data_IF_096256875052
#
_entry.id   IF_096256875052
#
_cell.length_a   1.000
_cell.length_b   1.000
_cell.length_c   1.000
_cell.angle_alpha   90.00
_cell.angle_beta   90.00
_cell.angle_gamma   90.00
#
_symmetry.space_group_name_H-M   'P 1'
#
loop_
_entity.id
_entity.type
_entity.pdbx_description
1 polymer ?
#
# COMPACT_ATOMS: atom_id res chain seq x y z
N UNK A 1 13.09 1.44 -23.14
CA UNK A 1 13.10 2.91 -23.65
C UNK A 1 12.48 3.61 -24.42
N UNK A 2 11.55 2.90 -25.76
CA UNK A 2 10.66 3.17 -26.51
C UNK A 2 9.41 3.74 -25.72
N UNK A 3 8.75 3.06 -25.21
CA UNK A 3 7.65 2.85 -24.44
C UNK A 3 7.74 4.05 -23.28
N UNK A 4 9.15 4.29 -22.77
CA UNK A 4 9.31 5.16 -21.63
C UNK A 4 9.39 6.66 -22.51
N UNK A 5 9.75 6.75 -23.76
CA UNK A 5 10.19 8.08 -23.99
C UNK A 5 8.58 8.36 -24.66
N UNK A 6 7.81 7.32 -25.38
CA UNK A 6 6.51 7.70 -26.14
C UNK A 6 5.40 7.87 -24.81
N UNK A 7 5.07 7.49 -23.57
CA UNK A 7 4.75 7.91 -22.58
C UNK A 7 4.83 9.01 -21.61
N UNK A 8 5.90 9.82 -22.37
CA UNK A 8 6.70 11.18 -21.41
C UNK A 8 6.15 11.94 -22.70
N UNK A 9 5.76 13.08 -21.30
CA UNK A 9 5.54 14.66 -21.74
C UNK A 9 6.96 15.23 -22.52
N UNK A 10 8.33 14.71 -21.55
CA UNK A 10 9.49 15.30 -22.02
C UNK A 10 10.77 14.23 -22.14
N UNK A 11 11.65 14.61 -22.26
CA UNK A 11 13.24 13.60 -22.54
C UNK A 11 13.97 14.96 -21.93
N UNK A 12 15.04 14.23 -20.76
CA UNK A 12 15.89 14.58 -19.93
C UNK A 12 16.97 14.01 -20.27
N UNK A 13 18.05 14.66 -21.09
CA UNK A 13 19.45 13.29 -21.48
C UNK A 13 20.49 14.25 -20.17
N UNK A 14 21.39 13.21 -19.70
CA UNK A 14 22.10 13.87 -18.70
C UNK A 14 23.45 13.06 -19.40
N UNK A 15 24.51 13.92 -19.47
CA UNK A 15 25.71 13.39 -20.18
C UNK A 15 27.01 14.16 -19.11
N UNK A 16 28.11 13.82 -19.43
CA UNK A 16 29.16 13.84 -19.13
C UNK A 16 30.26 14.57 -20.18
N UNK A 17 31.47 14.33 -20.07
CA UNK A 17 32.52 15.00 -20.90
C UNK A 17 32.73 14.20 -22.50
N UNK A 18 32.54 13.12 -22.24
CA UNK A 18 32.36 11.98 -23.84
C UNK A 18 31.12 12.20 -24.48
N UNK A 19 30.89 12.18 -25.47
CA UNK A 19 29.64 11.65 -26.36
C UNK A 19 29.65 10.53 -27.03
N UNK A 20 29.22 9.14 -26.61
CA UNK A 20 29.18 7.97 -27.46
C UNK A 20 28.94 6.48 -26.97
N UNK A 21 27.57 6.48 -26.27
CA UNK A 21 27.06 5.51 -26.09
C UNK A 21 25.84 5.28 -26.99
N UNK A 22 25.71 4.23 -27.51
CA UNK A 22 24.54 3.86 -28.03
C UNK A 22 23.08 3.92 -27.93
N UNK A 23 22.97 3.73 -26.75
CA UNK A 23 21.64 3.94 -25.49
C UNK A 23 21.37 5.14 -25.53
N UNK A 24 21.86 6.15 -25.53
CA UNK A 24 21.78 7.88 -25.26
C UNK A 24 21.56 8.15 -26.89
N UNK A 25 21.86 7.89 -28.07
CA UNK A 25 21.58 8.44 -29.26
C UNK A 25 20.60 7.91 -29.33
N UNK A 26 20.41 6.50 -28.97
CA UNK A 26 18.49 5.76 -29.44
C UNK A 26 18.31 6.72 -28.96
N UNK A 27 18.02 7.11 -27.72
CA UNK A 27 16.87 7.92 -26.91
C UNK A 27 17.04 9.42 -27.22
N UNK A 28 17.93 10.01 -27.87
CA UNK A 28 17.70 11.34 -29.01
C UNK A 28 17.25 11.01 -29.62
N UNK A 29 17.28 10.33 -30.58
CA UNK A 29 16.87 10.12 -32.24
C UNK A 29 15.50 9.19 -31.82
N UNK A 30 14.99 8.56 -31.31
CA UNK A 30 13.43 8.16 -30.58
C UNK A 30 12.67 9.25 -29.99
N UNK A 31 12.85 10.49 -29.45
CA UNK A 31 12.46 11.55 -28.27
C UNK A 31 11.93 12.77 -29.92
N UNK A 32 13.17 12.86 -30.60
CA UNK A 32 13.02 14.00 -32.08
C UNK A 32 11.89 13.13 -33.30
N UNK A 33 11.74 11.91 -33.15
CA UNK A 33 10.91 11.53 -34.28
C UNK A 33 9.22 11.45 -33.24
N UNK A 34 9.32 11.05 -32.30
CA UNK A 34 8.44 11.33 -31.28
C UNK A 34 7.91 12.83 -30.91
N UNK A 35 8.86 13.82 -31.85
CA UNK A 35 8.36 15.25 -31.64
C UNK A 35 8.25 15.85 -29.82
N UNK A 36 9.08 14.73 -28.61
CA UNK A 36 9.10 14.96 -27.54
C UNK A 36 9.69 16.14 -27.32
N UNK A 37 9.48 17.04 -25.98
CA UNK A 37 9.96 17.67 -25.31
C UNK A 37 11.76 17.61 -24.84
N UNK A 38 12.71 17.93 -25.58
CA UNK A 38 14.24 17.25 -25.41
C UNK A 38 14.94 18.24 -24.49
N UNK A 39 15.52 17.80 -23.54
CA UNK A 39 16.59 18.73 -22.81
C UNK A 39 18.09 18.15 -22.65
N UNK A 40 18.87 18.57 -23.22
CA UNK A 40 20.11 17.51 -23.25
C UNK A 40 21.10 18.13 -21.96
N UNK A 41 22.06 18.15 -21.02
CA UNK A 41 22.24 18.60 -20.23
C UNK A 41 23.96 17.61 -19.74
N UNK A 42 24.96 18.79 -19.30
CA UNK A 42 26.07 17.94 -18.78
C UNK A 42 25.95 18.19 -17.36
N UNK A 43 26.25 16.99 -16.84
CA UNK A 43 26.15 16.84 -15.14
C UNK A 43 26.80 17.61 -14.31
N UNK A 44 28.17 18.10 -14.49
CA UNK A 44 28.94 18.77 -14.04
C UNK A 44 29.24 20.41 -13.83
N UNK A 45 28.16 20.92 -15.43
CA UNK A 45 28.64 22.32 -15.86
C UNK A 45 27.31 22.95 -15.81
N UNK A 46 26.25 21.92 -15.70
CA UNK A 46 24.74 22.76 -15.83
C UNK A 46 23.94 23.16 -14.85
N UNK A 47 23.31 24.37 -14.81
CA UNK A 47 22.76 24.76 -14.10
C UNK A 47 21.24 24.54 -13.93
N UNK A 48 20.97 24.20 -12.41
CA UNK A 48 19.83 23.11 -12.24
C UNK A 48 18.78 23.87 -12.24
N UNK A 49 18.82 24.96 -11.97
CA UNK A 49 17.31 26.41 -12.06
C UNK A 49 16.89 26.13 -13.54
N UNK A 50 18.02 26.35 -14.32
CA UNK A 50 17.62 26.48 -15.95
C UNK A 50 16.95 24.80 -16.78
N UNK A 51 17.24 24.31 -15.81
CA UNK A 51 16.58 22.54 -16.19
C UNK A 51 14.86 22.53 -15.73
N UNK A 52 15.31 23.24 -14.46
CA UNK A 52 13.94 23.29 -13.64
C UNK A 52 12.89 24.03 -14.29
N UNK A 53 13.03 25.28 -15.01
CA UNK A 53 12.54 26.10 -15.99
C UNK A 53 12.10 25.97 -17.08
N UNK A 54 12.45 24.55 -17.47
CA UNK A 54 12.59 24.17 -18.84
C UNK A 54 11.41 23.27 -18.77
N UNK A 55 11.53 22.39 -17.64
CA UNK A 55 10.23 21.62 -17.47
C UNK A 55 9.42 22.13 -16.88
N UNK A 56 9.23 22.82 -16.44
CA UNK A 56 8.17 24.44 -15.80
C UNK A 56 7.39 25.12 -17.07
N UNK A 57 8.59 25.32 -18.09
CA UNK A 57 7.81 26.26 -19.20
C UNK A 57 7.51 25.39 -20.15
N UNK A 58 7.41 23.90 -20.13
CA UNK A 58 7.17 23.33 -21.21
C UNK A 58 5.89 22.22 -20.71
N UNK A 59 5.32 22.93 -18.97
CA UNK A 59 4.64 22.17 -18.69
C UNK A 59 4.65 20.12 -19.00
N UNK A 60 5.94 20.01 -18.53
CA UNK A 60 6.31 18.21 -18.64
C UNK A 60 5.62 18.01 -16.96
N UNK A 61 5.31 16.93 -17.34
CA UNK A 61 4.99 16.26 -15.82
C UNK A 61 4.82 14.98 -16.15
N UNK A 62 5.24 14.10 -16.78
CA UNK A 62 5.98 12.80 -16.87
C UNK A 62 7.46 13.13 -17.35
N UNK A 63 8.57 12.99 -17.08
CA UNK A 63 9.93 13.00 -17.76
C UNK A 63 10.76 11.84 -17.56
N UNK A 64 11.27 11.25 -18.85
CA UNK A 64 11.78 10.37 -19.16
C UNK A 64 13.07 10.78 -18.75
N UNK A 65 14.38 10.41 -18.21
CA UNK A 65 15.71 10.73 -17.91
C UNK A 65 16.71 9.64 -18.30
N UNK A 66 17.63 10.19 -19.32
CA UNK A 66 18.45 8.90 -19.68
C UNK A 66 20.03 9.34 -19.68
N UNK A 67 20.75 8.78 -19.73
CA UNK A 67 22.24 9.33 -19.74
C UNK A 67 23.17 7.87 -19.84
N UNK A 68 24.55 8.52 -20.06
CA UNK A 68 25.50 7.54 -20.49
C UNK A 68 25.61 6.38 -19.58
N UNK A 69 25.37 5.16 -19.86
CA UNK A 69 25.96 3.78 -19.57
C UNK A 69 27.27 3.77 -18.57
N UNK A 70 28.07 3.79 -19.00
CA UNK A 70 29.53 3.41 -18.70
C UNK A 70 30.34 4.82 -18.51
N UNK A 71 30.72 4.73 -17.43
CA UNK A 71 32.16 5.17 -16.40
C UNK A 71 32.98 4.22 -16.61
N UNK A 72 34.08 3.96 -17.02
CA UNK A 72 35.14 2.35 -16.49
C UNK A 72 35.65 2.93 -15.15
N UNK A 73 35.45 4.05 -14.31
CA UNK A 73 36.12 4.48 -13.23
C UNK A 73 35.04 4.62 -12.15
N UNK A 74 35.19 3.63 -10.89
CA UNK A 74 33.94 3.43 -10.19
C UNK A 74 33.54 4.65 -9.36
N UNK A 75 34.80 5.42 -9.27
CA UNK A 75 34.99 6.53 -8.12
C UNK A 75 33.89 7.54 -9.00
N UNK A 76 34.07 7.44 -10.45
CA UNK A 76 33.13 8.70 -11.27
C UNK A 76 31.79 8.22 -11.42
N UNK A 77 31.66 7.26 -11.71
CA UNK A 77 30.15 6.16 -11.49
C UNK A 77 29.22 6.65 -9.96
N UNK A 78 30.36 6.58 -8.79
CA UNK A 78 29.11 6.70 -7.71
C UNK A 78 29.30 8.32 -7.68
N UNK A 79 29.96 9.34 -7.83
CA UNK A 79 30.27 10.58 -7.83
C UNK A 79 28.73 11.23 -8.77
N UNK A 80 29.06 10.81 -9.94
CA UNK A 80 27.52 10.53 -11.36
C UNK A 80 26.22 10.30 -10.51
N UNK A 81 26.23 9.18 -9.50
CA UNK A 81 24.63 9.01 -8.77
C UNK A 81 24.35 9.89 -8.22
N UNK A 82 25.52 10.26 -7.22
CA UNK A 82 25.70 10.85 -6.06
C UNK A 82 24.75 12.81 -6.43
N UNK A 83 25.57 12.81 -7.93
CA UNK A 83 24.76 14.15 -8.16
C UNK A 83 23.68 13.86 -8.58
N UNK A 84 23.42 13.36 -9.46
CA UNK A 84 22.10 12.71 -10.01
C UNK A 84 21.01 12.67 -9.15
N UNK A 85 21.35 12.22 -7.80
CA UNK A 85 20.27 12.08 -6.77
C UNK A 85 20.26 13.04 -6.42
N UNK A 86 20.86 14.37 -6.13
CA UNK A 86 21.12 15.24 -5.91
C UNK A 86 20.36 16.24 -5.98
N UNK A 87 20.74 16.00 -7.87
CA UNK A 87 19.74 16.86 -8.52
C UNK A 87 18.75 16.49 -8.96
N UNK A 88 18.12 15.69 -9.11
CA UNK A 88 16.62 14.64 -9.02
C UNK A 88 16.04 15.35 -7.27
N UNK A 89 16.33 15.38 -6.46
CA UNK A 89 15.96 15.94 -5.14
C UNK A 89 16.00 16.98 -5.40
N UNK A 90 16.48 18.04 -5.97
CA UNK A 90 16.83 19.63 -5.83
C UNK A 90 15.52 19.66 -7.06
N UNK A 91 15.13 19.03 -8.21
CA UNK A 91 14.63 19.07 -8.89
C UNK A 91 12.87 19.11 -8.30
N UNK A 92 13.07 18.20 -7.36
CA UNK A 92 11.69 17.50 -6.98
C UNK A 92 11.54 19.11 -5.72
N UNK A 93 12.38 18.94 -5.13
CA UNK A 93 12.14 20.17 -4.22
C UNK A 93 11.72 21.61 -4.60
N UNK A 94 12.90 22.17 -5.48
CA UNK A 94 11.96 23.03 -6.42
C UNK A 94 10.54 23.19 -7.31
N UNK A 95 10.58 21.88 -7.78
CA UNK A 95 9.17 21.60 -8.40
C UNK A 95 7.96 21.92 -7.39
N UNK A 96 8.44 21.37 -5.69
CA UNK A 96 7.39 21.42 -4.79
C UNK A 96 7.40 22.96 -4.14
N UNK A 97 8.56 23.77 -4.18
CA UNK A 97 8.55 24.98 -3.91
C UNK A 97 7.79 26.07 -4.98
N UNK A 98 8.50 26.25 -6.06
CA UNK A 98 8.25 27.17 -6.93
C UNK A 98 7.05 26.92 -7.74
N UNK A 99 6.46 26.03 -8.00
CA UNK A 99 5.13 25.85 -9.38
C UNK A 99 4.10 26.27 -8.30
N UNK A 100 3.52 26.43 -7.54
CA UNK A 100 2.32 26.48 -7.01
C UNK A 100 1.59 25.16 -7.15
N UNK A 101 2.08 24.22 -7.84
CA UNK A 101 1.90 22.72 -8.05
C UNK A 101 2.19 22.36 -6.15
N UNK A 102 1.52 22.59 -5.23
CA UNK A 102 0.94 21.48 -4.18
C UNK A 102 1.02 20.45 -5.04
N UNK A 103 2.33 19.61 -5.47
CA UNK A 103 2.19 18.25 -5.54
C UNK A 103 1.66 17.69 -4.32
N UNK A 104 0.31 17.93 -3.76
CA UNK A 104 -0.12 17.06 -2.59
C UNK A 104 -1.05 16.02 -3.59
N UNK A 105 0.02 15.39 -4.57
CA UNK A 105 -0.34 13.73 -5.37
C UNK A 105 -1.39 13.48 -3.85
N UNK A 106 -2.02 13.51 -3.31
CA UNK A 106 -2.77 12.83 -2.21
C UNK A 106 -2.96 11.35 -2.86
N UNK A 107 -3.04 10.57 -1.70
CA UNK A 107 -2.91 9.09 -1.68
C UNK A 107 -3.95 8.72 -2.37
N UNK A 108 -3.94 8.23 -3.62
CA UNK A 108 -4.85 7.95 -4.55
C UNK A 108 -5.17 5.97 -4.32
N UNK A 109 -4.46 5.73 -3.81
CA UNK A 109 -4.54 3.52 -3.61
C UNK A 109 -3.86 3.49 -2.48
N UNK A 110 -4.88 3.18 -1.24
CA UNK A 110 -4.13 2.19 -0.29
C UNK A 110 -4.77 0.86 -0.16
N UNK A 111 -4.03 -0.16 -0.33
CA UNK A 111 -3.50 -1.68 -0.64
C UNK A 111 -3.42 -2.35 0.94
N UNK A 112 -4.77 -2.78 1.18
CA UNK A 112 -4.50 -4.48 1.89
C UNK A 112 -5.09 -5.24 2.08
N UNK A 113 -4.83 -6.70 2.68
CA UNK A 113 -5.56 -7.86 2.68
C UNK A 113 -6.98 -7.71 2.57
N UNK A 114 -7.76 -8.54 1.85
CA UNK A 114 -8.32 -8.50 1.78
C UNK A 114 -9.68 -9.90 2.41
N UNK A 115 -11.01 -10.30 2.41
CA UNK A 115 -11.68 -9.54 1.54
C UNK A 115 -12.39 -8.50 2.54
N UNK A 116 -13.59 -7.68 2.34
CA UNK A 116 -14.49 -7.25 2.94
C UNK A 116 -14.90 -7.40 3.83
N UNK A 117 -14.75 -6.76 5.47
CA UNK A 117 -15.11 -7.06 6.76
C UNK A 117 -13.91 -7.83 7.84
N UNK A 118 -12.69 -8.03 6.85
CA UNK A 118 -11.75 -8.72 7.55
C UNK A 118 -11.26 -8.04 8.60
N UNK A 119 -10.00 -8.65 9.41
CA UNK A 119 -9.53 -7.47 10.54
C UNK A 119 -8.27 -6.52 9.82
N UNK A 120 -7.80 -6.99 8.37
CA UNK A 120 -7.09 -6.35 7.70
C UNK A 120 -7.56 -5.38 7.24
N UNK A 121 -8.96 -5.30 6.44
CA UNK A 121 -10.27 -4.62 5.67
C UNK A 121 -10.23 -3.20 7.42
N UNK A 122 -10.83 -3.92 8.43
CA UNK A 122 -11.08 -3.36 9.86
C UNK A 122 -10.07 -2.03 9.79
N UNK A 123 -8.80 -2.51 10.22
CA UNK A 123 -7.72 -1.74 10.52
C UNK A 123 -7.34 -0.58 9.41
N UNK A 124 -7.52 -1.03 8.02
CA UNK A 124 -7.51 -0.34 6.76
C UNK A 124 -8.16 1.09 7.00
N UNK A 125 -9.57 0.17 7.38
CA UNK A 125 -10.58 1.62 7.75
C UNK A 125 -10.93 2.63 8.38
N UNK A 126 -10.16 2.29 9.57
CA UNK A 126 -9.31 3.23 10.47
C UNK A 126 -8.77 4.35 9.93
N UNK A 127 -7.53 3.55 9.81
CA UNK A 127 -6.25 4.39 8.72
C UNK A 127 -7.22 5.54 7.90
N UNK A 128 -8.11 5.24 6.77
CA UNK A 128 -8.31 5.29 5.98
C UNK A 128 -9.61 6.89 6.22
N UNK A 129 -10.02 6.52 7.18
CA UNK A 129 -11.19 7.54 7.78
C UNK A 129 -9.91 9.08 8.30
N UNK A 130 -8.78 8.61 8.60
CA UNK A 130 -7.98 9.45 9.18
C UNK A 130 -7.44 10.20 7.59
N UNK A 131 -6.76 9.30 6.65
CA UNK A 131 -6.08 9.86 6.08
C UNK A 131 -7.46 10.42 4.82
N UNK A 132 -8.69 10.49 4.76
CA UNK A 132 -9.47 11.57 4.02
C UNK A 132 -9.91 12.79 4.07
N UNK A 133 -8.93 12.95 5.88
CA UNK A 133 -9.03 14.41 6.29
C UNK A 133 -7.53 15.09 5.48
N UNK A 134 -7.24 14.18 4.74
CA UNK A 134 -5.98 15.56 3.93
C UNK A 134 -5.50 14.69 2.65
N UNK A 135 -6.78 13.75 2.03
CA UNK A 135 -6.53 13.00 1.07
C UNK A 135 -8.12 12.53 0.17
N UNK A 136 -9.09 13.95 -0.41
CA UNK A 136 -9.99 13.51 -0.74
C UNK A 136 -10.05 12.56 -1.69
N UNK A 137 -9.62 11.71 -2.17
CA UNK A 137 -9.63 10.89 -3.76
C UNK A 137 -8.74 9.44 -3.44
N UNK A 138 -8.71 8.95 -2.17
CA UNK A 138 -8.46 7.85 -1.63
C UNK A 138 -9.27 6.39 -1.88
N UNK A 139 -8.73 5.52 -2.37
CA UNK A 139 -9.78 4.11 -2.63
C UNK A 139 -9.08 3.05 -2.01
N UNK A 140 -9.97 2.61 -1.24
CA UNK A 140 -9.11 1.18 -0.61
C UNK A 140 -9.14 0.28 -1.61
N UNK A 141 -7.92 -0.95 -1.82
CA UNK A 141 -7.54 -1.34 -2.84
C UNK A 141 -7.50 -2.87 -1.79
N UNK A 142 -8.45 -4.00 -2.15
CA UNK A 142 -8.63 -5.20 -1.72
C UNK A 142 -7.78 -5.94 -2.11
N UNK A 143 -6.35 -6.99 -1.52
CA UNK A 143 -5.76 -7.86 -2.20
C UNK A 143 -6.43 -9.23 -1.78
N UNK A 144 -6.49 -9.87 -2.82
CA UNK A 144 -7.13 -11.80 -1.85
C UNK A 144 -5.84 -12.26 -1.51
N UNK A 145 -4.75 -12.27 -1.85
CA UNK A 145 -3.59 -13.11 -1.30
C UNK A 145 -2.86 -12.17 -0.99
N UNK A 146 -1.61 -12.79 0.50
CA UNK A 146 -0.27 -12.32 0.98
C UNK A 146 0.93 -12.17 -0.34
N UNK A 147 0.86 -12.83 -0.95
CA UNK A 147 1.93 -13.22 -2.34
C UNK A 147 1.53 -11.68 -2.96
N UNK A 148 0.44 -10.85 -3.18
CA UNK A 148 0.14 -9.64 -4.11
C UNK A 148 0.73 -8.52 -3.56
N UNK A 149 0.91 -8.39 -2.26
CA UNK A 149 1.50 -7.53 -1.10
C UNK A 149 3.10 -7.32 -1.82
N UNK A 150 3.73 -8.51 -2.24
CA UNK A 150 5.14 -8.54 -2.42
C UNK A 150 5.52 -7.85 -3.84
N UNK A 151 4.33 -8.34 -4.65
CA UNK A 151 4.37 -7.71 -5.62
C UNK A 151 4.28 -6.24 -6.13
N UNK A 152 3.43 -5.17 -4.97
CA UNK A 152 3.44 -4.10 -5.11
C UNK A 152 4.18 -3.48 -4.42
N UNK A 153 5.00 -4.01 -3.30
CA UNK A 153 6.35 -3.17 -2.20
C UNK A 153 6.91 -2.86 -3.32
N UNK A 154 7.44 -3.47 -4.31
CA UNK A 154 8.91 -2.79 -5.67
C UNK A 154 8.20 -1.65 -5.87
N UNK A 155 7.06 -1.48 -6.76
CA UNK A 155 6.57 -0.79 -7.78
C UNK A 155 5.39 0.32 -6.40
N UNK A 156 5.94 0.38 -5.23
CA UNK A 156 5.20 1.32 -4.20
C UNK A 156 5.41 2.85 -4.33
N UNK A 157 4.91 3.88 -5.26
CA UNK A 157 4.79 5.40 -5.90
C UNK A 157 4.32 6.07 -4.55
N UNK A 158 4.64 7.43 -4.81
CA UNK A 158 4.32 8.37 -3.54
C UNK A 158 2.49 8.93 -3.41
N UNK A 159 1.71 8.38 -4.76
CA UNK A 159 0.56 8.26 -4.59
C UNK A 159 0.08 6.53 -4.03
N UNK A 160 0.61 5.92 -3.28
CA UNK A 160 0.34 4.51 -2.78
C UNK A 160 0.53 4.01 -1.82
N UNK A 161 -0.39 3.07 -0.93
CA UNK A 161 0.25 3.40 0.00
C UNK A 161 -0.54 1.28 0.86
N UNK A 162 0.56 1.11 1.69
CA UNK A 162 0.17 -0.44 2.12
C UNK A 162 0.03 -0.71 3.68
N UNK A 163 -0.85 -1.20 4.16
CA UNK A 163 -1.12 -2.12 5.36
C UNK A 163 -0.91 -3.12 5.29
N UNK A 164 0.12 -3.71 5.83
CA UNK A 164 1.05 -5.42 6.28
C UNK A 164 0.54 -5.76 7.24
N UNK A 165 0.07 -7.07 7.28
CA UNK A 165 -0.26 -7.54 8.80
C UNK A 165 1.27 -8.21 8.86
N UNK A 166 1.86 -8.30 10.20
CA UNK A 166 2.93 -8.45 10.47
C UNK A 166 3.57 -9.92 11.41
N UNK A 167 2.85 -9.09 12.76
CA UNK A 167 2.59 -9.86 13.41
C UNK A 167 1.07 -10.60 13.84
N UNK A 168 0.98 -11.51 14.30
CA UNK A 168 -0.26 -12.49 15.03
C UNK A 168 0.13 -12.86 16.61
N UNK A 169 -0.42 -12.37 17.53
CA UNK A 169 0.00 -12.54 19.03
C UNK A 169 1.43 -12.37 18.98
N UNK A 170 2.37 -11.23 18.46
CA UNK A 170 3.91 -11.35 18.94
C UNK A 170 4.71 -12.60 17.90
N UNK A 171 4.12 -13.22 17.18
CA UNK A 171 4.42 -13.86 16.61
C UNK A 171 4.16 -13.45 14.49
N UNK A 172 5.73 -13.37 14.09
CA UNK A 172 6.20 -13.02 12.90
C UNK A 172 5.51 -13.72 12.16
N UNK A 173 4.91 -13.43 11.10
CA UNK A 173 3.39 -13.97 10.36
C UNK A 173 4.02 -13.59 8.43
N UNK A 174 5.05 -12.61 8.76
CA UNK A 174 5.98 -11.84 7.31
C UNK A 174 7.00 -12.86 7.23
N UNK A 175 7.43 -13.32 6.47
CA UNK A 175 9.03 -13.81 6.32
C UNK A 175 9.84 -13.26 5.57
N UNK A 176 9.14 -11.62 5.21
CA UNK A 176 10.35 -10.84 4.54
C UNK A 176 10.73 -9.45 5.02
N UNK A 177 11.02 -9.73 6.36
CA UNK A 177 11.59 -7.95 7.32
C UNK A 177 12.27 -7.30 6.39
N UNK A 178 13.31 -7.73 5.35
CA UNK A 178 14.35 -7.59 4.87
C UNK A 178 13.36 -6.37 3.60
N UNK A 179 12.32 -6.61 3.08
CA UNK A 179 11.61 -5.58 1.94
C UNK A 179 10.77 -3.90 2.76
N UNK A 180 11.11 -4.39 4.24
CA UNK A 180 11.02 -2.94 4.71
C UNK A 180 11.82 -2.24 4.74
N UNK A 181 13.11 -2.72 4.92
CA UNK A 181 14.55 -1.71 5.19
C UNK A 181 14.77 -0.66 3.70
N UNK A 182 14.05 -1.38 2.76
CA UNK A 182 13.68 -0.50 2.02
C UNK A 182 12.76 0.69 1.58
N UNK A 183 11.53 0.42 1.82
CA UNK A 183 10.00 1.23 2.31
C UNK A 183 10.11 2.04 3.54
N UNK A 184 9.92 3.04 3.18
CA UNK A 184 9.52 3.98 4.40
C UNK A 184 8.09 3.84 5.16
N UNK A 185 8.38 2.49 6.08
CA UNK A 185 7.42 2.16 7.34
C UNK A 185 7.48 3.55 8.35
N UNK A 186 5.82 3.91 8.30
CA UNK A 186 5.57 5.23 9.01
C UNK A 186 5.06 4.97 10.39
N UNK A 187 4.40 4.07 10.49
CA UNK A 187 3.87 3.83 11.97
C UNK A 187 3.73 2.20 11.99
N UNK A 188 3.63 1.53 13.23
CA UNK A 188 2.80 0.20 13.17
C UNK A 188 1.88 0.18 14.03
N UNK A 189 0.73 -0.48 13.74
CA UNK A 189 -0.80 -0.36 14.48
C UNK A 189 -0.62 -1.64 14.96
N UNK A 190 -1.03 -2.04 16.83
CA UNK A 190 -1.63 -3.11 17.04
C UNK A 190 -3.18 -2.93 16.58
N UNK A 191 -4.01 -3.75 16.01
CA UNK A 191 -5.22 -3.89 16.10
C UNK A 191 -6.00 -5.64 17.14
N UNK A 192 -6.58 -5.38 18.04
CA UNK A 192 -7.06 -6.55 18.66
C UNK A 192 -8.10 -7.61 17.97
N UNK A 193 -7.89 -8.70 17.90
CA UNK A 193 -8.93 -9.41 17.23
C UNK A 193 -9.39 -10.14 18.33
N UNK A 194 -10.76 -9.21 17.98
CA UNK A 194 -12.08 -9.76 18.98
C UNK A 194 -13.30 -10.46 18.14
N UNK A 195 -13.46 -11.77 18.12
CA UNK A 195 -14.82 -12.01 17.59
C UNK A 195 -16.52 -11.95 18.18
N UNK A 196 -17.25 -11.37 17.71
CA UNK A 196 -18.58 -11.23 17.91
C UNK A 196 -19.37 -12.91 17.20
N UNK A 197 -20.63 -13.36 17.75
CA UNK A 197 -21.12 -14.09 17.26
C UNK A 197 -22.48 -13.54 16.92
N UNK A 198 -22.63 -13.61 15.34
CA UNK A 198 -23.89 -13.00 14.02
C UNK A 198 -24.22 -13.75 13.83
N UNK A 199 -25.61 -13.24 13.40
CA UNK A 199 -26.94 -14.66 12.90
C UNK A 199 -27.60 -13.45 12.51
N UNK A 200 -28.60 -13.89 11.13
CA UNK A 200 -30.11 -13.50 11.12
C UNK A 200 -31.53 -13.42 12.20
N UNK A 201 -31.05 -14.70 12.93
CA UNK A 201 -31.28 -14.59 14.34
C UNK A 201 -30.93 -13.62 15.14
N UNK A 202 -32.43 -13.55 16.18
CA UNK A 202 -32.09 -12.29 17.62
C UNK A 202 -31.97 -13.13 18.46
N UNK A 203 -31.80 -14.33 18.24
CA UNK A 203 -31.33 -15.54 19.94
C UNK A 203 -29.98 -16.78 19.59
N UNK A 204 -29.45 -16.72 20.54
CA UNK A 204 -28.49 -17.77 20.06
C UNK A 204 -28.85 -19.50 20.16
N UNK A 205 -30.13 -19.22 20.78
CA UNK A 205 -31.08 -20.80 20.89
C UNK A 205 -31.48 -20.97 19.47
N UNK A 206 -31.21 -22.48 18.58
CA UNK A 206 -31.49 -22.73 17.21
C UNK A 206 -30.27 -22.22 16.45
N UNK A 207 -28.97 -22.31 17.18
CA UNK A 207 -28.16 -22.08 16.32
C UNK A 207 -27.52 -23.72 15.83
N UNK A 208 -27.69 -24.14 14.90
CA UNK A 208 -27.45 -25.45 14.22
C UNK A 208 -25.95 -25.35 13.65
N UNK A 209 -25.67 -24.44 13.43
CA UNK A 209 -24.29 -24.89 12.03
C UNK A 209 -23.75 -22.80 12.31
N UNK A 210 -22.34 -23.27 12.42
CA UNK A 210 -21.25 -22.27 12.94
C UNK A 210 -20.52 -21.82 11.58
N UNK A 211 -20.11 -20.94 10.83
CA UNK A 211 -19.45 -20.80 10.09
C UNK A 211 -18.39 -19.25 10.87
N UNK A 212 -16.59 -20.14 10.41
CA UNK A 212 -15.41 -19.15 10.18
C UNK A 212 -14.66 -19.54 9.33
N UNK A 213 -13.76 -19.06 9.82
CA UNK A 213 -12.19 -19.29 9.60
C UNK A 213 -11.85 -20.10 10.81
N UNK A 214 -10.69 -21.19 10.33
CA UNK A 214 -10.29 -22.21 11.20
C UNK A 214 -9.22 -21.72 12.37
N UNK A 215 -8.75 -20.91 12.24
CA UNK A 215 -8.11 -19.73 13.47
C UNK A 215 -9.28 -19.18 14.67
N UNK A 216 -10.14 -19.22 13.89
CA UNK A 216 -11.36 -18.21 14.73
C UNK A 216 -11.99 -19.51 15.89
N UNK A 217 -11.74 -20.75 15.13
CA UNK A 217 -12.42 -22.07 15.98
C UNK A 217 -11.90 -22.18 16.96
N UNK A 218 -10.57 -22.08 16.51
CA UNK A 218 -9.54 -22.16 18.05
C UNK A 218 -9.07 -21.43 18.76
N UNK A 219 -9.04 -19.99 18.59
CA UNK A 219 -9.18 -19.37 19.31
C UNK A 219 -10.52 -18.40 20.31
N UNK A 220 -11.39 -19.34 19.79
CA UNK A 220 -12.56 -19.25 20.81
C UNK A 220 -13.38 -20.82 20.99
N UNK A 221 -12.50 -21.92 21.24
CA UNK A 221 -12.71 -23.50 21.49
C UNK A 221 -13.44 -23.51 22.69
N UNK A 222 -13.41 -22.90 23.69
CA UNK A 222 -13.78 -22.80 24.72
C UNK A 222 -15.33 -22.02 25.08
N UNK A 223 -15.28 -21.29 24.40
CA UNK A 223 -16.72 -20.46 24.37
C UNK A 223 -17.93 -21.77 24.17
N UNK A 224 -17.46 -21.65 22.25
CA UNK A 224 -18.14 -22.57 21.54
C UNK A 224 -18.62 -24.15 22.34
N UNK A 225 -17.71 -24.97 23.10
CA UNK A 225 -17.55 -25.93 23.95
C UNK A 225 -18.85 -25.58 24.71
N UNK A 226 -18.68 -24.47 25.51
CA UNK A 226 -19.72 -23.96 26.70
C UNK A 226 -21.26 -23.61 26.19
N UNK A 227 -21.22 -22.76 24.93
CA UNK A 227 -22.31 -21.86 24.34
C UNK A 227 -23.19 -22.80 23.57
N UNK A 228 -22.56 -23.70 22.62
CA UNK A 228 -22.57 -24.15 21.52
C UNK A 228 -22.46 -25.55 21.03
N UNK A 229 -22.48 -26.37 22.44
CA UNK A 229 -21.93 -27.73 22.21
C UNK A 229 -22.56 -28.81 21.42
N UNK A 230 -23.51 -28.35 20.46
CA UNK A 230 -23.32 -29.28 19.22
C UNK A 230 -23.84 -28.92 18.25
N UNK A 231 -22.99 -27.25 18.23
CA UNK A 231 -23.28 -26.84 16.60
C UNK A 231 -21.83 -27.33 15.87
N UNK A 232 -22.64 -27.03 14.64
CA UNK A 232 -21.98 -27.83 13.38
C UNK A 232 -20.93 -26.43 13.14
N UNK A 233 -19.93 -26.79 13.05
CA UNK A 233 -18.49 -26.02 12.82
C UNK A 233 -18.26 -26.33 11.34
N UNK A 234 -18.47 -24.94 10.02
CA UNK A 234 -18.24 -25.12 8.72
C UNK A 234 -16.91 -24.08 8.52
N UNK A 235 -15.80 -24.40 8.01
CA UNK A 235 -14.68 -23.70 7.83
C UNK A 235 -15.05 -23.62 6.19
N UNK A 236 -14.80 -21.78 6.24
CA UNK A 236 -14.33 -20.86 5.12
C UNK A 236 -12.91 -20.30 5.22
N UNK A 237 -13.13 -19.48 4.07
CA UNK A 237 -11.73 -18.80 3.68
C UNK A 237 -11.49 -17.77 4.45
N UNK A 238 -12.30 -16.91 4.99
CA UNK A 238 -12.41 -15.77 5.81
C UNK A 238 -13.40 -15.78 7.02
N UNK A 239 -12.96 -15.12 8.08
CA UNK A 239 -13.95 -14.70 8.88
C UNK A 239 -15.00 -13.64 8.73
N UNK A 240 -14.54 -12.64 7.87
CA UNK A 240 -15.94 -11.38 7.02
C UNK A 240 -16.50 -12.53 5.98
N UNK A 241 -16.37 -13.78 5.04
CA UNK A 241 -16.85 -14.42 4.35
C UNK A 241 -18.29 -15.15 5.18
N UNK A 242 -17.46 -15.74 6.94
CA UNK A 242 -18.48 -16.69 7.30
C UNK A 242 -19.61 -15.51 7.57
N UNK A 243 -19.63 -14.20 7.87
CA UNK A 243 -20.56 -13.44 8.20
C UNK A 243 -21.68 -13.27 6.79
N UNK A 244 -21.22 -13.50 5.67
CA UNK A 244 -21.80 -13.24 4.46
C UNK A 244 -22.35 -14.45 4.31
N UNK A 245 -22.14 -15.54 4.46
CA UNK A 245 -22.73 -17.00 3.95
C UNK A 245 -23.65 -17.03 5.06
N UNK A 246 -23.20 -16.90 6.61
CA UNK A 246 -24.41 -17.20 7.23
C UNK A 246 -25.55 -16.20 7.32
N UNK A 247 -26.25 -16.52 6.19
CA UNK A 247 -27.80 -15.98 5.72
C UNK A 247 -28.93 -16.45 5.81
N UNK A 248 -29.08 -17.58 6.64
CA UNK A 248 -30.24 -18.31 7.03
C UNK A 248 -30.13 -18.65 7.80
N UNK A 249 -32.02 -19.49 8.35
CA UNK A 249 -32.07 -19.56 9.86
C UNK A 249 -30.94 -20.93 10.13
N UNK A 250 -30.44 -20.84 11.68
CA UNK A 250 -30.26 -21.78 12.35
C UNK A 250 -28.39 -21.88 11.67
N UNK A 251 -28.10 -20.51 11.80
CA UNK A 251 -26.91 -20.39 11.03
C UNK A 251 -26.06 -19.23 12.11
N UNK A 252 -24.97 -19.17 12.37
CA UNK A 252 -24.31 -17.87 13.23
C UNK A 252 -22.80 -17.90 12.34
N UNK A 253 -22.18 -17.12 12.54
CA UNK A 253 -20.81 -16.89 12.26
C UNK A 253 -20.11 -16.28 13.52
N UNK A 254 -18.81 -16.74 13.41
CA UNK A 254 -17.90 -16.19 14.05
C UNK A 254 -16.91 -15.01 13.23
N UNK A 255 -17.24 -13.58 13.63
CA UNK A 255 -16.88 -12.83 12.58
C UNK A 255 -16.11 -11.76 13.27
N UNK A 256 -15.72 -10.55 13.06
CA UNK A 256 -15.49 -8.98 13.41
C UNK A 256 -17.07 -8.55 13.46
N UNK A 257 -17.34 -7.69 14.71
CA UNK A 257 -18.24 -6.90 14.77
C UNK A 257 -18.88 -6.07 13.61
N UNK A 258 -17.76 -5.00 12.91
CA UNK A 258 -17.86 -4.70 11.85
C UNK A 258 -18.78 -5.44 10.62
N UNK A 259 -18.97 -6.55 10.39
CA UNK A 259 -19.79 -7.49 9.98
C UNK A 259 -21.07 -7.21 9.98
N UNK A 260 -21.74 -6.86 10.88
CA UNK A 260 -22.85 -7.03 11.73
C UNK A 260 -23.68 -6.27 10.71
N UNK A 261 -22.87 -4.40 10.75
CA UNK A 261 -23.18 -3.25 9.70
C UNK A 261 -22.77 -4.15 8.39
N UNK A 262 -22.25 -4.32 7.96
CA UNK A 262 -21.72 -4.93 6.52
C UNK A 262 -22.56 -5.58 6.06
N UNK A 263 -23.05 -6.72 6.54
CA UNK A 263 -24.06 -8.08 6.08
C UNK A 263 -24.94 -7.87 6.65
N UNK A 264 -25.56 -6.93 7.45
CA UNK A 264 -27.18 -6.79 7.99
C UNK A 264 -27.09 -8.16 8.66
N UNK A 265 -26.49 -8.18 9.99
CA UNK A 265 -26.49 -9.73 10.75
C UNK A 265 -26.69 -9.04 12.26
N UNK A 266 -27.69 -9.68 13.26
CA UNK A 266 -27.53 -9.49 14.68
C UNK A 266 -26.32 -9.84 15.23
N UNK A 267 -25.88 -8.68 16.00
CA UNK A 267 -24.89 -9.08 17.06
C UNK A 267 -25.60 -9.81 18.79
N UNK A 268 -25.78 -11.19 18.38
CA UNK A 268 -25.68 -12.33 19.68
C UNK A 268 -24.90 -12.28 21.01
N UNK A 269 -23.66 -12.08 20.65
CA UNK A 269 -22.58 -11.83 21.94
C UNK A 269 -21.55 -11.31 21.28
N UNK A 270 -20.83 -10.85 22.17
CA UNK A 270 -19.60 -10.08 21.59
C UNK A 270 -18.38 -10.51 22.52
N UNK A 271 -16.83 -10.19 22.04
CA UNK A 271 -15.58 -10.58 22.70
C UNK A 271 -15.79 -11.95 23.30
N UNK A 272 -16.07 -12.67 22.73
CA UNK A 272 -16.35 -14.76 22.64
C UNK A 272 -14.64 -15.46 22.36
N UNK A 273 -13.89 -14.26 22.20
CA UNK A 273 -12.19 -14.97 22.40
C UNK A 273 -11.82 -15.74 23.27
N UNK A 274 -11.08 -16.89 23.42
CA UNK A 274 -10.38 -17.19 24.54
C UNK A 274 -9.30 -16.53 25.40
N UNK A 275 -8.54 -16.24 24.41
CA UNK A 275 -7.23 -15.28 24.74
C UNK A 275 -7.61 -13.93 24.37
N UNK A 276 -7.74 -13.43 26.19
CA UNK A 276 -7.74 -12.01 26.48
C UNK A 276 -6.83 -11.05 25.58
N UNK A 277 -5.36 -11.06 25.08
CA UNK A 277 -4.56 -10.56 24.30
C UNK A 277 -4.08 -10.88 22.93
N UNK A 278 -5.59 -11.12 22.38
CA UNK A 278 -5.34 -11.76 20.97
C UNK A 278 -5.36 -10.26 20.22
N UNK A 279 -4.05 -10.25 19.33
CA UNK A 279 -3.76 -8.97 18.81
C UNK A 279 -3.02 -9.20 17.31
N UNK A 280 -3.21 -8.61 16.10
CA UNK A 280 -2.51 -8.27 15.21
C UNK A 280 -1.67 -7.25 14.93
N UNK A 281 -0.44 -7.21 14.51
CA UNK A 281 0.42 -6.42 13.89
C UNK A 281 0.19 -6.08 13.06
N UNK A 282 -0.07 -4.74 12.52
CA UNK A 282 -0.02 -4.13 10.81
C UNK A 282 1.28 -3.19 11.03
N UNK A 283 1.90 -2.96 9.97
CA UNK A 283 2.73 -1.90 9.58
C UNK A 283 2.39 -1.50 8.39
N UNK A 284 2.11 0.28 8.38
CA UNK A 284 1.78 1.05 7.50
C UNK A 284 3.06 1.47 6.83
N UNK A 285 3.34 1.31 5.44
CA UNK A 285 4.28 1.33 4.43
C UNK A 285 3.82 2.72 3.23
N UNK A 286 4.63 3.54 3.48
CA UNK A 286 4.12 4.79 2.27
C UNK A 286 5.61 5.74 1.97
N UNK A 287 5.58 5.87 0.49
CA UNK A 287 6.69 6.44 0.25
C UNK A 287 6.29 8.18 0.23
N UNK A 288 5.26 8.53 0.95
CA UNK A 288 4.92 10.51 0.62
C UNK A 288 5.56 10.55 1.95
N UNK A 289 6.42 11.75 1.44
CA UNK A 289 7.12 12.42 2.68
C UNK A 289 6.29 12.87 4.13
N UNK A 290 5.03 13.99 3.43
CA UNK A 290 4.19 14.69 4.22
C UNK A 290 2.88 13.66 4.90
N UNK A 291 2.87 12.79 4.78
CA UNK A 291 2.32 11.87 5.41
C UNK A 291 2.01 11.11 7.31
N UNK A 292 1.62 11.97 7.88
CA UNK A 292 2.05 11.88 9.63
C UNK A 292 0.28 11.82 9.44
N UNK A 293 0.35 10.45 9.78
CA UNK A 293 -1.39 10.09 9.97
C UNK A 293 -0.94 10.02 11.40
N UNK A 294 -1.53 10.55 12.63
CA UNK A 294 -1.70 10.26 14.08
C UNK A 294 -2.70 9.52 14.42
N UNK A 295 -2.53 8.08 14.80
CA UNK A 295 -3.59 7.40 15.04
C UNK A 295 -3.23 7.04 16.70
N UNK A 296 -4.80 7.49 17.47
CA UNK A 296 -4.44 7.25 18.71
C UNK A 296 -4.79 5.86 18.83
N UNK A 297 -4.00 5.18 19.05
CA UNK A 297 -4.04 3.52 19.46
C UNK A 297 -5.42 3.30 20.20
#
# INVERSE_FOLDING_TARGET
>A
TDKNIEFSDGVLIIQGDSMNDYGTQYTINRAEELKKKLKIVNVFTSNLDKVVKWIVNNNIRLLNISGERKSNLLEVDLQVKMVFKKFLNNIHDEILQNSGFLIYDSIRKFYTLGPEGSFSYFTAQKIFQKMREKCANVEIVLLKEKSELIKILPILRYDKCLLVPTQVNGIDTFEQNHLFERFKVKFEIETPVRYALLSVQNDILGIEKLYSHESAFEECKNWICKKLPNVRKISVGSTSEAAKVASFSHSASLSNISCSMLYNRNILETDICDLLNNKTTFVFVSNHEGLNILIKI
#
